data_IF_207749507604
#
_entry.id   IF_207749507604
#
_cell.length_a   1.000
_cell.length_b   1.000
_cell.length_c   1.000
_cell.angle_alpha   90.00
_cell.angle_beta   90.00
_cell.angle_gamma   90.00
#
_symmetry.space_group_name_H-M   'P 1'
#
loop_
_entity.id
_entity.type
_entity.pdbx_description
1 polymer ?
#
# COMPACT_ATOMS: atom_id res chain seq x y z
N UNK A 1 3.97 -16.87 3.08
CA UNK A 1 4.50 -15.67 4.63
C UNK A 1 3.99 -14.40 4.14
N UNK A 2 3.50 -13.47 5.43
CA UNK A 2 2.83 -12.37 5.03
C UNK A 2 3.44 -11.18 5.15
N UNK A 3 3.28 -10.20 3.91
CA UNK A 3 4.22 -9.48 3.32
C UNK A 3 4.48 -8.26 3.84
N UNK A 4 3.57 -7.99 4.59
CA UNK A 4 2.83 -6.70 5.54
C UNK A 4 3.30 -6.75 6.56
N UNK A 5 3.81 -7.73 7.48
CA UNK A 5 4.43 -8.56 8.70
C UNK A 5 5.81 -8.56 8.16
N UNK A 6 6.10 -8.77 7.17
CA UNK A 6 7.53 -9.03 6.84
C UNK A 6 8.41 -7.23 6.81
N UNK A 7 7.53 -6.46 6.01
CA UNK A 7 8.22 -4.89 5.67
C UNK A 7 7.86 -4.29 6.85
N UNK A 8 6.93 -4.28 7.86
CA UNK A 8 6.70 -4.25 8.72
C UNK A 8 8.37 -4.12 10.04
N UNK A 9 8.34 -5.33 10.08
CA UNK A 9 9.48 -5.59 10.99
C UNK A 9 10.34 -5.02 10.35
N UNK A 10 10.91 -5.34 9.02
CA UNK A 10 12.48 -4.82 8.72
C UNK A 10 12.63 -3.63 8.93
N UNK A 11 11.01 -2.72 8.42
CA UNK A 11 11.47 -1.17 8.73
C UNK A 11 10.94 -0.70 9.87
N UNK A 12 10.94 -1.62 10.89
CA UNK A 12 10.43 -1.48 12.63
C UNK A 12 9.26 -0.39 12.71
N UNK A 13 8.35 -0.78 11.25
CA UNK A 13 7.28 0.29 10.97
C UNK A 13 6.12 -0.02 11.58
N UNK A 14 5.25 1.51 11.49
CA UNK A 14 3.78 0.90 12.73
C UNK A 14 2.82 0.56 10.73
N UNK A 15 2.13 -0.21 11.00
CA UNK A 15 1.49 -0.68 10.75
C UNK A 15 -0.45 -0.39 10.60
N UNK A 16 -0.82 0.55 9.45
CA UNK A 16 -2.35 0.94 9.33
C UNK A 16 -3.19 0.85 8.28
N UNK A 17 -4.57 -0.04 8.78
CA UNK A 17 -4.80 -1.19 7.50
C UNK A 17 -6.22 -0.14 7.25
N UNK A 18 -6.95 -0.58 5.98
CA UNK A 18 -7.68 -0.59 5.39
C UNK A 18 -8.25 1.34 5.32
N UNK A 19 -6.79 2.46 5.10
CA UNK A 19 -6.92 3.75 5.17
C UNK A 19 -7.14 4.24 3.80
N UNK A 20 -8.00 5.24 4.23
CA UNK A 20 -8.21 6.25 3.01
C UNK A 20 -7.01 6.95 2.49
N UNK A 21 -7.06 7.37 1.48
CA UNK A 21 -6.32 8.41 1.23
C UNK A 21 -6.94 9.47 0.28
N UNK A 22 -6.45 10.40 0.54
CA UNK A 22 -7.11 11.65 -0.30
C UNK A 22 -6.17 12.19 -1.09
N UNK A 23 -6.55 11.95 -2.55
CA UNK A 23 -5.38 11.98 -3.33
C UNK A 23 -6.07 13.56 -4.04
N UNK A 24 -6.65 14.45 -3.97
CA UNK A 24 -7.49 15.47 -4.08
C UNK A 24 -6.67 16.61 -4.21
N UNK A 25 -5.32 16.38 -4.15
CA UNK A 25 -4.23 17.21 -4.10
C UNK A 25 -2.86 17.38 -5.58
N UNK A 26 -3.68 15.68 -5.79
CA UNK A 26 -2.88 15.25 -7.23
C UNK A 26 -4.02 15.53 -8.33
N UNK A 27 -4.80 14.40 -7.85
CA UNK A 27 -6.21 14.42 -8.87
C UNK A 27 -7.46 14.86 -8.05
N UNK A 28 -8.16 16.00 -9.36
CA UNK A 28 -9.24 17.04 -8.38
C UNK A 28 -10.56 16.07 -8.18
N UNK A 29 -10.60 16.34 -6.97
CA UNK A 29 -12.30 15.13 -6.59
C UNK A 29 -11.61 13.56 -6.51
N UNK A 30 -9.92 13.16 -6.53
CA UNK A 30 -9.27 12.32 -6.45
C UNK A 30 -9.35 10.91 -4.71
N UNK A 31 -9.98 9.80 -4.72
CA UNK A 31 -9.40 9.07 -3.74
C UNK A 31 -9.46 7.92 -3.80
N UNK A 32 -9.10 7.24 -2.74
CA UNK A 32 -8.94 5.60 -2.90
C UNK A 32 -8.58 5.03 -1.51
N UNK A 33 -8.25 3.74 -1.18
CA UNK A 33 -8.49 3.16 -0.12
C UNK A 33 -7.12 1.86 -0.13
N UNK A 34 -5.84 2.17 0.95
CA UNK A 34 -5.08 1.34 0.65
C UNK A 34 -5.63 0.16 1.95
N UNK A 35 -5.17 -1.15 1.48
CA UNK A 35 -5.28 -2.41 2.58
C UNK A 35 -4.56 -2.16 3.86
N UNK A 36 -3.47 -1.45 3.28
CA UNK A 36 -2.79 -1.30 4.51
C UNK A 36 -1.38 -0.44 3.60
N UNK A 37 -0.98 0.37 4.94
CA UNK A 37 -0.47 1.63 4.94
C UNK A 37 1.03 1.05 5.77
N UNK A 38 2.24 0.98 5.39
CA UNK A 38 3.19 1.01 6.62
C UNK A 38 4.49 2.04 6.86
N UNK A 39 4.82 2.58 8.19
CA UNK A 39 5.02 3.92 7.87
C UNK A 39 6.28 3.68 8.76
N UNK A 40 7.54 3.76 8.71
CA UNK A 40 8.97 3.22 9.45
C UNK A 40 10.24 4.01 8.68
N UNK A 41 11.00 5.22 9.35
CA UNK A 41 11.71 5.93 9.38
C UNK A 41 11.62 6.97 7.88
N UNK A 42 12.03 7.02 7.25
CA UNK A 42 11.52 7.63 6.12
C UNK A 42 10.96 7.22 4.80
N UNK A 43 10.74 5.82 5.12
CA UNK A 43 9.82 4.77 4.06
C UNK A 43 8.71 4.90 4.14
N UNK A 44 7.82 5.43 3.26
CA UNK A 44 6.21 5.08 3.48
C UNK A 44 5.69 3.77 2.09
N UNK A 45 4.98 2.89 3.07
CA UNK A 45 5.04 1.65 2.11
C UNK A 45 3.44 1.39 1.66
N UNK A 46 2.62 1.93 0.32
CA UNK A 46 1.13 1.37 0.36
C UNK A 46 0.94 -0.05 -0.25
N UNK A 47 0.02 -0.98 0.30
CA UNK A 47 -0.21 -2.24 0.05
C UNK A 47 -1.01 -2.03 -0.49
N UNK A 48 -1.59 -2.83 -1.52
CA UNK A 48 -2.88 -3.32 -2.29
C UNK A 48 -2.81 -4.94 -2.15
N UNK A 49 -3.80 -5.68 -1.26
CA UNK A 49 -3.81 -6.69 -1.46
C UNK A 49 -4.52 -7.47 -2.74
N UNK A 50 -4.03 -8.20 -3.59
CA UNK A 50 -4.47 -9.08 -4.58
C UNK A 50 -4.98 -10.22 -4.30
N UNK A 51 -6.09 -10.51 -3.96
CA UNK A 51 -6.75 -11.86 -3.92
C UNK A 51 -6.25 -13.07 -5.09
N UNK A 52 -6.48 -14.24 -5.08
CA UNK A 52 -6.14 -14.93 -6.81
C UNK A 52 -5.55 -15.98 -6.37
N UNK A 53 -4.89 -16.89 -7.43
CA UNK A 53 -4.36 -18.18 -7.38
C UNK A 53 -2.93 -18.37 -6.57
N UNK A 54 -2.36 -17.70 -6.12
CA UNK A 54 -1.26 -17.35 -5.12
C UNK A 54 -0.01 -17.15 -5.94
N UNK A 55 -0.40 -15.94 -6.96
CA UNK A 55 0.74 -15.28 -7.89
C UNK A 55 1.08 -14.37 -7.25
N UNK A 56 1.93 -13.71 -7.00
CA UNK A 56 2.28 -12.18 -6.83
C UNK A 56 2.21 -11.18 -8.03
N UNK A 57 1.16 -9.93 -7.87
CA UNK A 57 1.13 -9.49 -8.93
C UNK A 57 2.60 -8.12 -8.29
N UNK A 58 2.66 -8.21 -9.73
CA UNK A 58 4.06 -6.73 -9.90
C UNK A 58 3.35 -5.31 -9.62
N UNK A 59 3.93 -4.36 -8.67
CA UNK A 59 3.58 -3.23 -8.36
C UNK A 59 3.82 -1.98 -9.74
N UNK A 60 5.19 -2.28 -10.21
CA UNK A 60 5.79 -1.77 -11.03
C UNK A 60 4.62 -1.77 -12.46
N UNK A 61 4.17 -0.56 -12.75
CA UNK A 61 3.55 -0.57 -14.06
C UNK A 61 1.59 -0.94 -13.45
N UNK A 62 1.67 -0.66 -12.02
CA UNK A 62 0.17 -1.14 -11.69
C UNK A 62 -0.82 0.35 -11.95
N UNK A 63 -1.69 0.13 -13.05
CA UNK A 63 -2.41 1.38 -12.83
C UNK A 63 -3.02 2.13 -11.47
N UNK A 64 -3.58 0.92 -10.78
CA UNK A 64 -4.20 1.74 -9.49
C UNK A 64 -3.27 2.12 -8.57
N UNK A 65 -1.79 1.41 -8.63
CA UNK A 65 -1.45 2.14 -7.39
C UNK A 65 -0.53 3.18 -8.39
N UNK A 66 -0.78 3.85 -9.09
CA UNK A 66 0.22 4.53 -9.72
C UNK A 66 -1.13 6.19 -9.91
N UNK A 67 -2.06 6.29 -8.89
CA UNK A 67 -2.77 7.41 -9.20
C UNK A 67 -2.50 8.13 -8.02
#
# INVERSE_FOLDING_TARGET
VDLVKTIANDLHGTVAVEQHLDLGHIIPGGFGKADAVIIGGEVLHVVDLKYGRGVRVEAEGNPQLRL
#
